data_IF_816542178767
#
_entry.id   IF_816542178767
#
_cell.length_a   1.000
_cell.length_b   1.000
_cell.length_c   1.000
_cell.angle_alpha   90.00
_cell.angle_beta   90.00
_cell.angle_gamma   90.00
#
_symmetry.space_group_name_H-M   'P 1'
#
loop_
_entity.id
_entity.type
_entity.pdbx_description
1 polymer ?
#
# COMPACT_ATOMS: atom_id res chain seq x y z
N UNK A 1 12.84 11.26 -13.70
CA UNK A 1 13.54 10.17 -13.79
C UNK A 1 13.81 8.87 -12.80
N UNK A 2 13.37 7.98 -13.10
CA UNK A 2 13.23 6.77 -12.52
C UNK A 2 14.17 6.64 -11.25
N UNK A 3 14.86 6.88 -11.72
CA UNK A 3 16.72 6.16 -10.94
C UNK A 3 16.40 7.53 -9.45
N UNK A 4 15.36 8.11 -9.37
CA UNK A 4 15.77 9.23 -8.27
C UNK A 4 14.48 8.92 -6.96
N UNK A 5 14.00 7.74 -7.64
CA UNK A 5 12.59 7.74 -6.67
C UNK A 5 12.82 6.53 -5.36
N UNK A 6 14.08 6.38 -5.81
CA UNK A 6 14.20 5.33 -4.17
C UNK A 6 15.15 5.99 -3.70
N UNK A 7 15.78 6.77 -3.41
CA UNK A 7 16.53 7.73 -3.24
C UNK A 7 15.87 9.09 -2.12
N UNK A 8 13.97 9.33 -2.51
CA UNK A 8 13.90 10.33 -2.16
C UNK A 8 13.61 10.18 -0.59
N UNK A 9 14.16 10.04 0.33
CA UNK A 9 13.74 9.59 1.47
C UNK A 9 15.82 9.36 1.98
N UNK A 10 15.84 10.55 2.44
CA UNK A 10 17.41 9.78 2.97
C UNK A 10 17.50 11.40 3.89
N UNK A 11 18.24 10.62 5.17
CA UNK A 11 18.17 11.32 6.71
C UNK A 11 19.71 11.07 6.83
N UNK A 12 20.46 11.89 7.35
CA UNK A 12 21.53 12.06 8.02
C UNK A 12 21.26 12.12 9.54
N UNK A 13 21.99 11.41 10.01
CA UNK A 13 21.95 11.11 12.14
C UNK A 13 23.72 10.56 11.85
N UNK A 14 24.53 11.82 12.02
CA UNK A 14 25.84 12.00 12.43
C UNK A 14 26.42 11.26 11.15
N UNK A 15 26.96 9.69 11.80
CA UNK A 15 27.68 8.83 10.93
C UNK A 15 27.26 7.96 10.09
N UNK A 16 25.76 7.88 10.06
CA UNK A 16 24.98 7.00 9.11
C UNK A 16 23.97 8.07 8.25
N UNK A 17 22.39 7.43 7.67
CA UNK A 17 21.58 7.71 7.42
C UNK A 17 21.02 6.45 6.74
N UNK A 18 19.30 6.73 7.00
CA UNK A 18 18.39 6.37 7.05
C UNK A 18 17.61 6.42 5.81
N UNK A 19 17.67 5.11 5.59
CA UNK A 19 16.69 4.74 3.80
C UNK A 19 15.22 4.30 4.69
N UNK A 20 14.09 5.63 3.96
CA UNK A 20 12.66 5.34 4.32
C UNK A 20 12.25 4.39 3.63
N UNK A 21 11.61 3.55 4.52
CA UNK A 21 10.48 2.72 3.56
C UNK A 21 9.47 3.12 2.67
N UNK A 22 9.22 2.62 1.70
CA UNK A 22 7.98 3.06 0.76
C UNK A 22 7.07 2.62 0.66
N UNK A 23 5.90 2.75 0.54
CA UNK A 23 4.27 2.44 0.86
C UNK A 23 3.51 3.23 -0.25
N UNK A 24 2.96 2.17 -0.77
CA UNK A 24 2.58 2.59 -2.04
C UNK A 24 1.01 2.32 -1.76
N UNK A 25 0.14 3.30 -1.82
CA UNK A 25 -1.14 3.27 -1.33
C UNK A 25 -1.81 3.63 -2.54
N UNK A 26 -2.74 2.75 -3.36
CA UNK A 26 -4.03 2.71 -4.07
C UNK A 26 -5.21 2.67 -3.81
N UNK A 27 -5.79 3.52 -4.06
CA UNK A 27 -7.37 4.18 -3.69
C UNK A 27 -7.98 5.10 -4.67
N UNK A 28 -8.74 4.82 -5.38
CA UNK A 28 -9.57 5.87 -6.05
C UNK A 28 -10.22 7.64 -5.40
N UNK A 29 -9.56 7.41 -4.07
CA UNK A 29 -10.50 8.59 -3.43
C UNK A 29 -9.09 9.49 -3.21
N UNK A 30 -9.33 10.62 -3.59
CA UNK A 30 -8.12 11.40 -3.42
C UNK A 30 -7.84 11.63 -1.99
N UNK A 31 -8.98 12.26 -1.40
CA UNK A 31 -9.05 12.31 0.45
C UNK A 31 -8.42 11.18 0.88
N UNK A 32 -8.53 10.07 0.51
CA UNK A 32 -8.35 9.00 1.61
C UNK A 32 -6.35 8.57 1.62
N UNK A 33 -6.61 8.80 0.35
CA UNK A 33 -4.81 8.72 0.01
C UNK A 33 -4.11 9.60 0.89
N UNK A 34 -4.62 10.88 0.58
CA UNK A 34 -3.88 12.19 1.73
C UNK A 34 -3.88 11.72 3.09
N UNK A 35 -5.24 11.28 3.33
CA UNK A 35 -4.69 10.65 4.95
C UNK A 35 -4.04 9.71 5.29
N UNK A 36 -3.89 8.66 4.40
CA UNK A 36 -2.83 7.44 4.69
C UNK A 36 -2.00 8.05 4.39
N UNK A 37 -1.49 8.79 3.89
CA UNK A 37 0.00 9.73 3.27
C UNK A 37 0.57 10.53 4.54
N UNK A 38 -0.38 11.58 5.31
CA UNK A 38 -0.35 12.22 6.19
C UNK A 38 -0.14 11.24 7.64
N UNK A 39 -0.82 10.34 7.79
CA UNK A 39 -0.22 9.21 8.91
C UNK A 39 0.89 8.47 8.70
N UNK A 40 1.40 7.70 7.44
CA UNK A 40 2.40 7.43 7.33
C UNK A 40 3.56 8.34 7.33
N UNK A 41 3.83 9.27 6.83
CA UNK A 41 4.62 10.44 6.73
C UNK A 41 5.19 11.12 7.84
N UNK A 42 4.19 10.76 8.75
CA UNK A 42 4.33 11.66 10.30
C UNK A 42 4.77 10.35 10.90
N UNK A 43 5.03 9.13 10.51
CA UNK A 43 5.97 7.89 11.06
C UNK A 43 6.68 7.47 10.59
N UNK A 44 7.41 8.27 9.09
CA UNK A 44 8.80 8.64 8.89
C UNK A 44 8.98 7.29 7.57
N UNK A 45 7.75 7.02 7.19
CA UNK A 45 7.54 6.26 5.65
C UNK A 45 7.48 7.22 4.65
N UNK A 46 7.95 6.85 3.51
CA UNK A 46 7.65 7.48 2.07
C UNK A 46 6.87 7.31 2.08
N UNK A 47 5.82 7.89 1.40
CA UNK A 47 4.28 7.53 0.61
C UNK A 47 3.73 7.61 -0.86
N UNK A 48 3.88 7.40 -1.72
CA UNK A 48 2.91 7.34 -3.07
C UNK A 48 1.82 7.21 -2.95
N UNK A 49 1.11 8.20 -3.63
CA UNK A 49 -0.23 7.49 -3.91
C UNK A 49 -0.68 7.28 -5.65
N UNK A 50 -1.39 6.43 -5.73
CA UNK A 50 -2.15 6.14 -7.16
C UNK A 50 -3.74 6.15 -6.82
N UNK A 51 -4.23 6.92 -7.76
CA UNK A 51 -5.87 6.65 -7.80
C UNK A 51 -6.26 5.64 -8.96
N UNK A 52 -5.64 5.39 -9.80
CA UNK A 52 -6.26 4.42 -11.17
C UNK A 52 -5.55 2.89 -10.84
N UNK A 53 -6.49 2.47 -10.55
CA UNK A 53 -6.21 0.97 -10.84
C UNK A 53 -5.64 0.12 -11.74
N UNK A 54 -5.44 0.82 -12.79
CA UNK A 54 -5.06 0.24 -14.03
C UNK A 54 -3.34 0.55 -14.25
N UNK A 55 -3.09 1.25 -13.56
CA UNK A 55 -1.41 1.49 -13.45
C UNK A 55 -0.87 1.10 -12.66
N UNK A 56 -1.33 -0.20 -11.50
CA UNK A 56 -0.46 -0.59 -10.70
C UNK A 56 0.61 -0.87 -10.43
N UNK A 57 1.04 -2.09 -11.73
CA UNK A 57 2.22 -2.45 -11.98
C UNK A 57 3.00 -1.95 -12.29
N UNK A 58 2.57 -1.16 -13.48
CA UNK A 58 3.99 -0.45 -13.67
C UNK A 58 4.81 0.77 -12.59
N UNK A 59 3.47 1.11 -11.96
CA UNK A 59 3.92 1.93 -10.78
C UNK A 59 4.67 1.23 -9.43
N UNK A 60 4.47 -0.07 -9.03
CA UNK A 60 5.10 -0.96 -8.59
C UNK A 60 6.49 -0.91 -9.15
N UNK A 61 6.70 -1.97 -10.17
CA UNK A 61 7.87 -1.56 -11.52
C UNK A 61 8.93 -0.47 -10.86
N UNK A 62 8.11 0.66 -11.09
CA UNK A 62 8.80 1.75 -10.88
C UNK A 62 9.23 2.27 -9.82
N UNK A 63 8.51 2.02 -8.00
CA UNK A 63 9.01 2.46 -6.93
C UNK A 63 8.92 0.99 -6.05
N UNK A 64 9.05 -0.05 -6.71
CA UNK A 64 9.69 -1.04 -5.55
C UNK A 64 9.01 -0.99 -4.31
N UNK A 65 7.92 -0.68 -3.71
CA UNK A 65 7.39 -0.33 -3.03
C UNK A 65 7.51 -1.89 -1.82
N UNK A 66 7.61 -1.52 -0.08
CA UNK A 66 7.81 -2.25 0.62
C UNK A 66 6.48 -3.05 0.99
N UNK A 67 5.28 -2.46 0.78
CA UNK A 67 4.13 -2.93 1.09
C UNK A 67 2.74 -1.97 0.01
N UNK A 68 1.93 -2.49 0.02
CA UNK A 68 1.17 -1.71 -1.01
C UNK A 68 -0.40 -1.47 0.38
N UNK A 69 -1.16 -0.93 0.33
CA UNK A 69 -2.23 -0.41 0.79
C UNK A 69 -3.00 -0.25 -0.20
N UNK A 70 -4.63 -0.95 -0.82
CA UNK A 70 -4.98 -1.36 -1.39
C UNK A 70 -6.47 -1.30 -1.24
N UNK A 71 -7.71 -0.40 -1.83
CA UNK A 71 -8.92 -0.45 -1.35
C UNK A 71 -9.46 -1.20 -2.48
N UNK A 72 -10.60 -1.63 -2.21
CA UNK A 72 -11.78 -2.98 -3.03
C UNK A 72 -12.27 -1.96 -3.81
N UNK A 73 -12.80 -1.27 -3.55
CA UNK A 73 -13.99 -0.78 -3.91
C UNK A 73 -13.25 0.68 -4.92
N UNK A 74 -13.12 0.29 -6.26
CA UNK A 74 -12.66 1.27 -6.80
C UNK A 74 -13.17 0.87 -8.67
N UNK A 75 -13.43 1.15 -9.65
CA UNK A 75 -14.05 1.90 -10.90
C UNK A 75 -13.08 0.54 -11.70
N UNK A 76 -13.58 0.04 -12.79
CA UNK A 76 -13.01 -0.79 -13.77
C UNK A 76 -12.17 -1.97 -12.85
N UNK A 77 -11.29 -1.95 -11.67
CA UNK A 77 -10.34 -3.05 -11.64
C UNK A 77 -10.85 -2.74 -10.31
N UNK A 78 -11.33 -4.03 -9.45
CA UNK A 78 -11.39 -3.82 -7.55
C UNK A 78 -10.17 -4.60 -6.86
N UNK A 79 -10.09 -4.52 -5.70
CA UNK A 79 -8.80 -4.40 -5.01
C UNK A 79 -8.72 -5.78 -4.88
N UNK A 80 -10.07 -6.78 -4.73
CA UNK A 80 -9.56 -8.09 -4.67
C UNK A 80 -9.17 -8.76 -5.70
N UNK A 81 -9.16 -7.99 -7.29
CA UNK A 81 -8.57 -8.38 -8.60
C UNK A 81 -7.28 -7.74 -8.48
N UNK A 82 -7.16 -6.80 -8.29
CA UNK A 82 -5.73 -6.26 -7.97
C UNK A 82 -4.68 -7.01 -7.41
N UNK A 83 -5.30 -7.85 -6.17
CA UNK A 83 -4.53 -8.47 -5.27
C UNK A 83 -4.16 -9.68 -5.66
N UNK A 84 -5.78 -10.68 -5.73
CA UNK A 84 -5.45 -11.83 -6.94
C UNK A 84 -4.13 -11.72 -8.20
N UNK A 85 -4.24 -10.80 -8.71
CA UNK A 85 -3.49 -11.05 -10.20
C UNK A 85 -1.84 -10.57 -9.55
N UNK A 86 -1.65 -9.55 -8.67
CA UNK A 86 -0.32 -9.11 -8.02
C UNK A 86 0.29 -10.92 -7.41
N UNK A 87 -0.30 -11.79 -6.55
CA UNK A 87 -0.19 -12.91 -6.01
C UNK A 87 -0.01 -14.02 -6.88
N UNK A 88 -0.81 -13.75 -8.02
CA UNK A 88 -0.28 -14.64 -9.18
C UNK A 88 0.72 -14.31 -9.94
N UNK A 89 1.75 -13.20 -10.30
CA UNK A 89 2.88 -12.71 -10.72
C UNK A 89 4.10 -13.04 -10.25
N UNK A 90 4.73 -14.07 -10.60
CA UNK A 90 6.27 -14.01 -10.09
C UNK A 90 6.89 -12.40 -9.99
N UNK A 91 6.64 -11.54 -10.89
CA UNK A 91 7.44 -10.22 -10.59
C UNK A 91 6.65 -10.19 -9.17
N UNK A 92 5.42 -9.74 -8.64
CA UNK A 92 4.97 -8.85 -7.41
C UNK A 92 4.69 -10.00 -6.29
N UNK A 93 4.30 -11.38 -6.64
CA UNK A 93 4.06 -11.99 -5.20
C UNK A 93 4.58 -11.90 -4.03
N UNK A 94 5.89 -11.29 -4.02
CA UNK A 94 6.68 -11.28 -2.77
C UNK A 94 6.04 -9.82 -1.92
N UNK A 95 5.58 -9.09 -2.63
CA UNK A 95 5.64 -7.61 -2.21
C UNK A 95 4.26 -7.66 -1.38
N UNK A 96 4.34 -7.43 0.23
CA UNK A 96 2.84 -7.52 0.89
C UNK A 96 1.55 -6.76 0.66
N UNK A 97 0.61 -7.13 0.38
CA UNK A 97 -0.80 -6.20 0.13
C UNK A 97 -1.78 -6.73 1.39
N UNK A 98 -1.69 -4.94 1.65
CA UNK A 98 -3.48 -4.55 3.01
C UNK A 98 -4.01 -4.38 2.26
N UNK A 99 -5.43 -5.24 2.25
CA UNK A 99 -6.46 -4.50 1.90
C UNK A 99 -6.77 -3.35 2.80
N UNK A 100 -7.46 -2.17 2.75
CA UNK A 100 -7.53 -1.10 3.22
C UNK A 100 -9.09 -0.63 2.62
N UNK A 101 -9.94 -0.99 3.29
CA UNK A 101 -11.65 -0.65 2.43
C UNK A 101 -12.43 -0.78 3.73
N UNK A 102 -13.98 0.00 3.02
CA UNK A 102 -14.88 0.10 3.63
C UNK A 102 -15.76 -1.34 3.94
N UNK A 103 -15.88 -2.08 3.15
CA UNK A 103 -15.80 -3.62 2.99
C UNK A 103 -15.09 -4.23 4.46
N UNK A 104 -16.33 -4.53 5.46
CA UNK A 104 -16.14 -5.49 6.90
C UNK A 104 -16.89 -6.26 7.15
N UNK A 105 -17.60 -6.92 6.55
CA UNK A 105 -18.20 -8.46 6.02
C UNK A 105 -16.86 -9.37 6.80
N UNK A 106 -17.43 -10.48 7.34
CA UNK A 106 -16.92 -11.75 7.47
C UNK A 106 -16.33 -12.18 5.84
N UNK A 107 -17.47 -11.69 5.33
CA UNK A 107 -17.08 -12.47 3.96
C UNK A 107 -16.45 -12.11 3.16
N UNK A 108 -16.41 -10.53 2.99
CA UNK A 108 -15.60 -10.31 2.42
C UNK A 108 -13.93 -10.11 3.05
N UNK A 109 -13.77 -10.10 4.46
CA UNK A 109 -12.15 -10.69 4.75
C UNK A 109 -11.95 -11.39 4.53
N UNK A 110 -12.93 -12.58 4.25
CA UNK A 110 -12.42 -14.23 4.20
C UNK A 110 -11.76 -14.30 2.22
N UNK A 111 -13.00 -13.55 1.69
CA UNK A 111 -12.60 -13.41 0.47
C UNK A 111 -10.89 -12.38 0.17
N UNK A 112 -11.14 -11.40 0.60
CA UNK A 112 -9.54 -10.56 0.61
C UNK A 112 -8.36 -11.79 0.69
N UNK A 113 -8.68 -12.53 1.78
CA UNK A 113 -7.58 -13.67 2.38
C UNK A 113 -7.52 -13.95 1.14
N UNK A 114 -8.31 -14.89 0.84
CA UNK A 114 -8.55 -16.07 -0.42
C UNK A 114 -7.78 -15.51 -1.71
N UNK A 115 -7.79 -14.18 -1.87
CA UNK A 115 -6.90 -13.06 -3.30
C UNK A 115 -5.68 -13.31 -2.72
N UNK A 116 -5.20 -13.79 -1.39
CA UNK A 116 -3.61 -13.56 -1.16
C UNK A 116 -3.22 -12.65 -0.52
N UNK A 117 -4.52 -11.91 -0.17
CA UNK A 117 -4.09 -10.00 0.54
C UNK A 117 -3.34 -10.68 2.28
N UNK A 118 -2.13 -9.77 2.62
CA UNK A 118 -1.55 -9.97 4.28
C UNK A 118 -2.23 -10.02 4.82
N UNK A 119 -2.63 -8.78 5.12
CA UNK A 119 -3.62 -8.05 5.77
C UNK A 119 -5.06 -7.25 5.24
N UNK A 120 -6.06 -7.12 6.14
CA UNK A 120 -7.17 -6.66 6.05
C UNK A 120 -7.63 -5.26 7.52
N UNK A 121 -7.36 -4.29 6.70
CA UNK A 121 -7.95 -3.04 7.53
C UNK A 121 -9.48 -2.18 7.47
N UNK A 122 -9.80 -1.96 8.21
CA UNK A 122 -11.70 -1.70 8.14
C UNK A 122 -11.67 -0.27 7.99
N UNK A 123 -12.23 0.70 7.21
CA UNK A 123 -12.36 2.16 7.26
C UNK A 123 -13.52 2.16 7.58
N UNK A 124 -14.08 2.91 8.61
CA UNK A 124 -12.78 3.79 9.04
C UNK A 124 -11.93 3.01 9.83
N UNK A 125 -10.49 3.50 9.92
CA UNK A 125 -9.71 2.81 11.21
C UNK A 125 -9.11 3.89 11.79
N UNK A 126 -8.35 3.50 13.08
CA UNK A 126 -7.60 4.55 13.72
C UNK A 126 -6.33 4.03 13.28
N UNK A 127 -5.18 5.72 13.40
CA UNK A 127 -4.17 5.86 13.16
C UNK A 127 -3.32 4.15 13.46
N UNK A 128 -4.20 3.66 14.76
CA UNK A 128 -3.11 3.04 15.35
C UNK A 128 -3.24 1.53 14.36
N UNK A 129 -4.42 1.61 13.97
CA UNK A 129 -4.50 0.48 13.12
C UNK A 129 -4.35 0.21 12.35
N UNK A 130 -4.07 1.42 11.46
CA UNK A 130 -3.19 1.30 9.83
C UNK A 130 -1.82 1.10 9.92
N UNK A 131 -1.35 2.06 11.32
CA UNK A 131 0.26 2.14 11.62
C UNK A 131 0.24 0.57 11.84
N UNK A 132 -0.21 -0.07 12.94
CA UNK A 132 0.22 -1.35 13.30
C UNK A 132 0.49 -2.42 11.74
N UNK A 133 -0.86 -2.41 11.12
CA UNK A 133 -0.32 -3.27 9.84
C UNK A 133 0.69 -3.12 8.89
N UNK A 134 1.12 -2.09 8.34
CA UNK A 134 2.25 -1.64 7.96
C UNK A 134 3.57 -1.79 8.64
N UNK A 135 3.60 -1.61 9.84
CA UNK A 135 4.67 -1.99 11.06
C UNK A 135 5.27 -3.58 10.47
N UNK A 136 3.88 -4.55 10.61
CA UNK A 136 4.07 -6.18 9.93
C UNK A 136 4.85 -6.41 8.83
N UNK A 137 5.25 -5.38 8.08
CA UNK A 137 5.47 -5.60 6.81
C UNK A 137 6.40 -4.54 6.19
N UNK A 138 6.60 -3.66 6.90
CA UNK A 138 7.31 -2.41 6.30
C UNK A 138 8.27 -1.62 7.61
#
# INVERSE_FOLDING_TARGET
MAADVHFSAVEYSGDFFVVLKKVLIVDDSPAQVKLMQGLLEHEGYQSFGLNDPLRVEETIALLNPSVILLDVVMPERNGFQVCRELKGSAEFQSIPVILVTSKDTASDKYWGEQQGADAYVTKPFTREELLRAVRRFA
#
